data_IF_988642223387
#
_entry.id   IF_988642223387
#
_cell.length_a   1.000
_cell.length_b   1.000
_cell.length_c   1.000
_cell.angle_alpha   90.00
_cell.angle_beta   90.00
_cell.angle_gamma   90.00
#
_symmetry.space_group_name_H-M   'P 1'
#
loop_
_entity.id
_entity.type
_entity.pdbx_description
1 polymer ?
#
# COMPACT_ATOMS: atom_id res chain seq x y z
N UNK A 1 38.13 10.66 -41.68
CA UNK A 1 37.68 11.45 -40.57
C UNK A 1 36.59 10.24 -39.61
N UNK A 2 37.12 10.28 -38.24
CA UNK A 2 36.59 9.59 -37.09
C UNK A 2 35.53 10.25 -36.27
N UNK A 3 34.34 9.64 -36.47
CA UNK A 3 33.22 10.56 -35.74
C UNK A 3 32.67 9.27 -35.10
N UNK A 4 33.51 9.44 -33.94
CA UNK A 4 32.91 9.02 -32.65
C UNK A 4 31.68 9.93 -31.77
N UNK A 5 30.94 9.75 -32.62
CA UNK A 5 29.18 10.44 -32.12
C UNK A 5 28.89 9.63 -30.02
N UNK A 6 28.68 10.68 -29.61
CA UNK A 6 28.48 10.22 -27.93
C UNK A 6 26.87 9.81 -28.43
N UNK A 7 27.01 8.34 -27.72
CA UNK A 7 25.60 7.87 -28.14
C UNK A 7 24.63 8.35 -26.98
N UNK A 8 24.15 9.82 -26.34
CA UNK A 8 23.32 10.17 -25.46
C UNK A 8 21.92 9.17 -25.83
N UNK A 9 22.16 8.40 -24.28
CA UNK A 9 20.79 7.53 -24.18
C UNK A 9 19.79 8.46 -23.63
N UNK A 10 19.10 8.62 -24.71
CA UNK A 10 17.33 9.19 -24.60
C UNK A 10 16.89 7.97 -23.58
N UNK A 11 16.50 8.36 -22.49
CA UNK A 11 15.90 7.54 -22.24
C UNK A 11 14.61 7.96 -21.77
N UNK A 12 13.13 7.37 -22.72
CA UNK A 12 12.24 8.24 -22.22
C UNK A 12 11.94 7.75 -20.89
N UNK A 13 11.00 8.67 -20.81
CA UNK A 13 10.01 8.82 -19.09
C UNK A 13 9.71 7.73 -19.19
N UNK A 14 9.09 7.28 -19.82
CA UNK A 14 8.13 5.95 -20.28
C UNK A 14 9.21 4.82 -19.72
N UNK A 15 10.50 4.38 -20.14
CA UNK A 15 11.59 3.39 -20.13
C UNK A 15 12.14 3.39 -18.35
N UNK A 16 11.66 4.82 -17.81
CA UNK A 16 12.30 4.64 -16.88
C UNK A 16 10.97 4.07 -15.69
N UNK A 17 9.35 4.84 -15.50
CA UNK A 17 8.57 3.96 -15.31
C UNK A 17 8.30 2.42 -15.19
N UNK A 18 8.51 2.23 -16.59
CA UNK A 18 8.34 0.53 -16.93
C UNK A 18 9.68 0.28 -16.07
N UNK A 19 10.98 0.35 -16.18
CA UNK A 19 11.87 0.34 -15.27
C UNK A 19 11.58 -0.23 -13.56
N UNK A 20 10.86 0.61 -13.25
CA UNK A 20 10.67 1.05 -11.71
C UNK A 20 9.56 0.11 -11.37
N UNK A 21 8.22 -0.46 -12.50
CA UNK A 21 7.13 -0.71 -12.26
C UNK A 21 7.55 -2.24 -12.08
N UNK A 22 8.37 -2.85 -12.98
CA UNK A 22 9.28 -4.46 -13.09
C UNK A 22 9.73 -4.13 -11.67
N UNK A 23 10.70 -3.02 -11.02
CA UNK A 23 11.46 -3.08 -9.91
C UNK A 23 10.82 -2.91 -8.60
N UNK A 24 9.44 -2.90 -9.05
CA UNK A 24 8.55 -2.43 -7.44
C UNK A 24 8.20 -4.14 -7.27
N UNK A 25 8.70 -3.84 -5.91
CA UNK A 25 8.13 -5.56 -5.33
C UNK A 25 6.90 -5.97 -5.11
N UNK A 26 6.50 -7.06 -5.45
CA UNK A 26 5.20 -7.40 -5.42
C UNK A 26 4.65 -7.54 -4.55
N UNK A 27 3.65 -6.81 -3.49
CA UNK A 27 3.02 -6.17 -2.33
C UNK A 27 3.80 -4.82 -1.75
N UNK A 28 4.05 -3.97 -2.30
CA UNK A 28 3.99 -2.39 -2.08
C UNK A 28 3.16 -1.68 -2.42
N UNK A 29 1.30 -2.32 -2.20
CA UNK A 29 0.52 -1.47 -2.61
C UNK A 29 0.39 0.06 -1.65
N UNK A 30 0.29 0.96 -2.66
CA UNK A 30 0.26 2.18 -1.95
C UNK A 30 -0.62 2.10 -0.82
N UNK A 31 -0.01 3.50 0.27
CA UNK A 31 -0.68 3.56 1.87
C UNK A 31 -2.00 4.10 1.37
N UNK A 32 -3.19 3.86 1.86
CA UNK A 32 -4.38 4.30 1.82
C UNK A 32 -5.48 4.17 3.26
N UNK A 33 -5.18 5.86 3.54
CA UNK A 33 -5.56 6.08 5.29
C UNK A 33 -6.89 5.60 5.13
N UNK A 34 -7.97 5.63 3.95
CA UNK A 34 -9.24 5.41 4.56
C UNK A 34 -9.47 4.75 3.15
N UNK A 35 -10.45 3.52 3.59
CA UNK A 35 -10.46 2.02 2.89
C UNK A 35 -12.03 2.24 3.32
N UNK A 36 -12.59 2.81 1.63
CA UNK A 36 -13.94 2.61 1.58
C UNK A 36 -14.70 1.70 0.69
N UNK A 37 -13.26 0.78 -0.02
CA UNK A 37 -13.62 -0.27 -1.11
C UNK A 37 -12.52 -1.25 -0.51
N UNK A 38 -12.18 -1.70 -1.75
CA UNK A 38 -11.23 -3.03 -1.47
C UNK A 38 -9.62 -2.49 -1.40
N UNK A 39 -8.56 -3.08 -0.49
CA UNK A 39 -7.51 -2.48 -0.86
C UNK A 39 -6.97 -4.25 -0.41
N UNK A 40 -5.70 -4.32 -0.88
CA UNK A 40 -5.20 -5.65 -1.26
C UNK A 40 -3.05 -5.28 -1.11
N UNK A 41 -2.82 -6.18 0.07
CA UNK A 41 -1.26 -6.99 0.24
C UNK A 41 -0.35 -5.15 0.51
N UNK A 42 -1.22 -4.36 1.80
CA UNK A 42 -1.10 -3.11 1.84
C UNK A 42 -0.17 -3.24 3.34
N UNK A 43 0.85 -2.58 3.17
CA UNK A 43 1.57 -2.34 4.53
C UNK A 43 1.39 -1.38 5.49
N UNK A 44 0.59 -1.18 6.26
CA UNK A 44 0.37 -0.31 7.32
C UNK A 44 1.62 0.31 8.24
N UNK A 45 1.57 1.55 8.25
CA UNK A 45 3.09 2.33 8.49
C UNK A 45 2.54 3.46 9.24
N UNK A 46 1.24 3.72 9.49
CA UNK A 46 0.73 4.62 9.79
C UNK A 46 -0.77 4.45 10.04
N UNK A 47 -1.69 5.01 10.35
CA UNK A 47 -2.89 5.50 10.75
C UNK A 47 -3.92 5.08 9.41
N UNK A 48 -4.26 3.45 9.50
CA UNK A 48 -5.33 3.29 8.39
C UNK A 48 -6.86 3.25 9.34
N UNK A 49 -8.18 3.51 8.36
CA UNK A 49 -9.26 3.69 9.03
C UNK A 49 -10.29 2.54 7.42
N UNK A 50 -10.89 1.45 8.23
CA UNK A 50 -11.64 0.84 7.71
C UNK A 50 -12.69 0.98 8.00
N UNK A 51 -13.49 1.70 6.54
CA UNK A 51 -15.45 2.41 7.10
C UNK A 51 -16.33 1.33 6.81
N UNK A 52 -17.31 1.34 7.04
CA UNK A 52 -18.48 0.16 6.68
C UNK A 52 -18.61 -0.99 5.79
N UNK A 53 -17.98 0.43 4.25
CA UNK A 53 -17.61 -0.04 2.82
C UNK A 53 -16.31 -0.78 2.55
N UNK A 54 -15.39 -0.96 3.48
CA UNK A 54 -13.58 -0.94 3.32
C UNK A 54 -13.87 -2.56 3.79
N UNK A 55 -12.66 -3.11 2.79
CA UNK A 55 -12.42 -4.60 3.51
C UNK A 55 -11.30 -4.57 3.11
N UNK A 56 -10.18 -4.34 3.68
CA UNK A 56 -8.51 -4.82 3.60
C UNK A 56 -7.95 -6.52 3.49
N UNK A 57 -7.63 -6.48 2.54
CA UNK A 57 -7.16 -7.93 2.29
C UNK A 57 -5.34 -8.27 2.49
N UNK A 58 -5.26 -9.39 3.52
CA UNK A 58 -3.89 -9.41 3.55
C UNK A 58 -3.00 -8.30 4.23
N UNK A 59 -3.38 -7.49 4.84
CA UNK A 59 -2.69 -6.44 5.37
C UNK A 59 -1.37 -6.63 6.50
N UNK A 60 -0.13 -6.11 6.14
CA UNK A 60 0.86 -6.26 6.87
C UNK A 60 1.04 -4.75 7.45
N UNK A 61 0.51 -5.04 9.25
CA UNK A 61 0.23 -4.03 10.19
C UNK A 61 2.12 -3.83 10.40
N UNK A 62 2.99 -2.63 10.39
CA UNK A 62 4.28 -2.93 10.98
C UNK A 62 4.09 -2.06 12.39
N UNK A 63 5.26 -1.65 12.99
CA UNK A 63 5.62 -1.48 14.27
C UNK A 63 4.92 -0.13 13.60
N UNK A 64 4.17 1.01 14.65
CA UNK A 64 3.79 2.09 14.64
C UNK A 64 2.28 2.41 13.65
N UNK A 65 2.25 1.12 13.02
CA UNK A 65 1.20 0.94 12.19
C UNK A 65 0.00 0.90 12.76
N UNK A 66 -1.02 1.20 12.63
CA UNK A 66 -2.39 1.38 13.69
C UNK A 66 -3.55 1.41 12.41
N UNK A 67 -4.08 0.04 12.44
CA UNK A 67 -5.36 0.01 11.48
C UNK A 67 -7.06 -0.23 12.76
N UNK A 68 -7.59 0.95 12.00
CA UNK A 68 -8.69 1.12 13.15
C UNK A 68 -10.35 0.33 11.76
N UNK A 69 -10.41 -0.83 12.42
CA UNK A 69 -11.79 -1.11 12.00
C UNK A 69 -13.75 -1.03 12.18
N UNK A 70 -13.52 -0.05 11.68
CA UNK A 70 -15.26 0.66 12.30
C UNK A 70 -16.15 0.05 10.84
N UNK A 71 -16.96 -0.83 11.57
CA UNK A 71 -17.68 -1.57 10.91
C UNK A 71 -17.22 -2.06 9.69
N UNK A 72 -16.07 -2.42 8.97
CA UNK A 72 -15.18 -2.78 7.79
C UNK A 72 -15.18 -4.03 7.82
N UNK A 73 -13.87 -4.81 6.60
CA UNK A 73 -13.83 -5.81 6.96
C UNK A 73 -12.39 -5.93 6.74
N UNK A 74 -11.55 -6.64 7.69
CA UNK A 74 -10.00 -6.99 7.33
C UNK A 74 -9.69 -8.36 7.42
N UNK A 75 -9.34 -8.86 6.51
CA UNK A 75 -8.95 -10.40 6.29
C UNK A 75 -7.82 -10.60 6.55
N UNK A 76 -7.20 -11.93 6.86
CA UNK A 76 -5.70 -12.46 6.84
C UNK A 76 -4.70 -11.24 7.28
N UNK A 77 -4.77 -10.50 8.47
CA UNK A 77 -3.83 -9.06 8.36
C UNK A 77 -2.63 -10.06 9.81
N UNK A 78 -1.65 -9.68 8.75
CA UNK A 78 -0.44 -9.77 10.22
C UNK A 78 -0.13 -8.74 10.43
N UNK A 79 0.19 -8.31 12.01
CA UNK A 79 0.20 -7.42 13.25
C UNK A 79 1.89 -7.96 13.75
N UNK A 80 2.94 -7.01 13.27
CA UNK A 80 3.82 -7.00 13.76
C UNK A 80 4.02 -6.77 15.21
N UNK A 81 5.18 -6.75 16.05
CA UNK A 81 4.97 -6.43 17.24
C UNK A 81 5.30 -4.91 17.12
N UNK A 82 4.25 -4.04 17.91
CA UNK A 82 3.82 -2.13 17.85
C UNK A 82 3.42 -1.82 16.27
N UNK A 83 2.70 -3.03 15.93
CA UNK A 83 1.45 -2.86 15.41
C UNK A 83 0.50 -2.86 15.69
N UNK A 84 -0.75 -1.97 15.46
CA UNK A 84 -2.03 -2.03 16.73
C UNK A 84 -3.37 -2.50 15.28
N UNK A 85 -4.40 -2.99 15.80
CA UNK A 85 -5.48 -3.30 14.83
C UNK A 85 -6.37 -3.10 16.03
N UNK A 86 -8.13 -2.51 15.84
CA UNK A 86 -8.65 -2.16 16.70
C UNK A 86 -9.73 -2.36 15.88
N UNK A 87 -10.88 -3.23 16.18
CA UNK A 87 -11.53 -3.36 15.33
C UNK A 87 -12.82 -3.36 16.91
N UNK A 88 -13.89 -2.26 15.76
CA UNK A 88 -15.28 -1.99 16.68
C UNK A 88 -16.43 -1.79 15.64
N UNK A 89 -17.69 -1.95 16.24
CA UNK A 89 -18.83 -1.07 15.63
C UNK A 89 -19.17 0.20 15.44
N UNK A 90 -19.25 0.00 14.44
CA UNK A 90 -19.90 1.80 13.78
C UNK A 90 -21.36 1.93 14.28
N UNK A 91 -21.72 1.53 15.93
CA UNK A 91 -23.08 1.88 16.11
C UNK A 91 -23.42 3.55 16.13
N UNK A 92 -24.09 3.80 15.17
CA UNK A 92 -24.95 4.70 15.27
C UNK A 92 -26.13 4.53 16.02
N UNK A 93 -26.30 5.00 16.89
CA UNK A 93 -27.54 5.26 17.77
C UNK A 93 -28.73 6.30 17.04
#
# INVERSE_FOLDING_TARGET
MNRTSPYYFRRSVLSLLISALIYAQPGMAAFTTNVIGVVNDETVDGNQRVDERGTTNNTHIINHGRQEVYGGISNSSIIETGGEQLVSIHARY
#
